data_IF_049831414260
#
_entry.id   IF_049831414260
#
_cell.length_a   1.000
_cell.length_b   1.000
_cell.length_c   1.000
_cell.angle_alpha   90.00
_cell.angle_beta   90.00
_cell.angle_gamma   90.00
#
_symmetry.space_group_name_H-M   'P 1'
#
loop_
_entity.id
_entity.type
_entity.pdbx_description
1 polymer ?
#
# COMPACT_ATOMS: atom_id res chain seq x y z
N UNK A 1 60.00 -7.65 11.54
CA UNK A 1 59.35 -6.46 11.89
C UNK A 1 59.35 -5.20 11.00
N UNK A 2 60.06 -5.12 10.32
CA UNK A 2 59.99 -4.03 9.10
C UNK A 2 58.68 -4.66 8.17
N UNK A 3 58.77 -5.17 7.73
CA UNK A 3 58.21 -6.21 6.55
C UNK A 3 56.33 -5.71 7.89
N UNK A 4 55.94 -5.97 8.65
CA UNK A 4 54.82 -5.76 9.46
C UNK A 4 54.62 -4.03 9.51
N UNK A 5 55.58 -3.25 9.73
CA UNK A 5 55.06 -2.27 9.90
C UNK A 5 55.05 -1.62 7.98
N UNK A 6 55.61 -1.95 7.30
CA UNK A 6 55.14 -1.59 5.95
C UNK A 6 53.50 -2.53 5.66
N UNK A 7 53.32 -3.55 6.26
CA UNK A 7 51.59 -3.60 5.92
C UNK A 7 50.81 -2.75 6.80
N UNK A 8 51.00 -2.18 8.61
CA UNK A 8 50.71 -1.51 9.02
C UNK A 8 50.30 -0.07 8.42
N UNK A 9 51.57 0.84 7.45
CA UNK A 9 51.02 2.03 6.90
C UNK A 9 50.36 1.86 5.46
N UNK A 10 50.14 0.62 4.99
CA UNK A 10 48.95 0.45 4.23
C UNK A 10 47.44 0.38 4.59
N UNK A 11 47.02 0.35 5.63
CA UNK A 11 45.99 0.29 6.28
C UNK A 11 45.38 1.64 6.65
N UNK A 12 46.06 2.73 6.83
CA UNK A 12 45.92 3.80 6.95
C UNK A 12 45.62 5.23 5.51
N UNK A 13 45.79 4.40 4.12
CA UNK A 13 45.86 5.14 3.02
C UNK A 13 44.19 5.45 3.16
N UNK A 14 43.45 6.59 3.93
CA UNK A 14 42.16 6.90 3.31
C UNK A 14 40.95 6.70 2.39
N UNK A 15 40.29 6.36 2.24
CA UNK A 15 39.47 6.20 0.81
C UNK A 15 39.55 7.59 0.17
N UNK A 16 40.07 7.82 -0.96
CA UNK A 16 40.51 8.70 -1.96
C UNK A 16 39.13 9.00 -2.52
N UNK A 17 38.94 10.29 -1.82
CA UNK A 17 37.21 10.69 -2.46
C UNK A 17 37.06 11.01 -3.96
N UNK A 18 38.24 11.09 -4.53
CA UNK A 18 38.33 11.63 -5.63
C UNK A 18 38.40 10.48 -6.79
N UNK A 19 38.34 9.59 -6.21
CA UNK A 19 39.38 8.64 -6.76
C UNK A 19 37.51 7.59 -6.91
N UNK A 20 36.98 7.76 -5.62
CA UNK A 20 35.62 6.91 -5.57
C UNK A 20 34.30 7.98 -6.43
N UNK A 21 34.52 9.10 -5.99
CA UNK A 21 33.85 9.90 -6.90
C UNK A 21 34.10 9.56 -8.60
N UNK A 22 34.66 9.47 -9.18
CA UNK A 22 35.17 9.11 -10.77
C UNK A 22 34.72 7.90 -10.99
N UNK A 23 34.93 6.61 -9.57
CA UNK A 23 34.47 5.30 -9.90
C UNK A 23 32.78 5.18 -9.86
N UNK A 24 32.25 5.73 -9.24
CA UNK A 24 31.06 6.18 -9.13
C UNK A 24 30.18 7.12 -10.53
N UNK A 25 30.77 7.85 -10.69
CA UNK A 25 29.85 8.31 -12.10
C UNK A 25 30.58 7.51 -13.58
N UNK A 26 31.17 6.29 -13.42
CA UNK A 26 31.26 5.67 -14.45
C UNK A 26 30.97 4.79 -14.57
N UNK A 27 30.23 4.38 -12.75
CA UNK A 27 29.29 3.47 -12.92
C UNK A 27 27.83 3.57 -12.85
N UNK A 28 27.29 4.89 -12.70
CA UNK A 28 25.97 5.53 -13.06
C UNK A 28 25.06 4.62 -13.80
N UNK A 29 25.18 3.78 -15.13
CA UNK A 29 24.52 2.86 -15.60
C UNK A 29 23.50 1.65 -15.19
N UNK A 30 24.99 1.62 -14.47
CA UNK A 30 25.14 0.26 -13.13
C UNK A 30 24.06 0.15 -11.94
N UNK A 31 24.53 1.15 -11.63
CA UNK A 31 23.29 2.10 -10.80
C UNK A 31 22.08 2.33 -10.70
N UNK A 32 21.98 2.83 -11.42
CA UNK A 32 20.84 2.81 -12.11
C UNK A 32 19.35 1.50 -12.45
N UNK A 33 20.45 0.81 -12.80
CA UNK A 33 19.69 -0.61 -13.24
C UNK A 33 19.67 -1.56 -12.25
N UNK A 34 20.30 -1.18 -11.04
CA UNK A 34 20.44 -2.31 -10.16
C UNK A 34 19.26 -1.45 -9.51
N UNK A 35 18.86 -0.29 -9.10
CA UNK A 35 18.15 0.11 -8.77
C UNK A 35 16.75 0.03 -9.20
N UNK A 36 16.33 0.33 -10.60
CA UNK A 36 15.19 -0.19 -11.22
C UNK A 36 14.67 -1.71 -10.78
N UNK A 37 15.97 -2.60 -10.98
CA UNK A 37 15.29 -3.94 -10.98
C UNK A 37 15.22 -3.82 -9.43
N UNK A 38 15.68 -3.38 -8.14
CA UNK A 38 15.09 -3.56 -7.39
C UNK A 38 13.58 -3.14 -6.88
N UNK A 39 13.31 -1.50 -7.81
CA UNK A 39 12.26 -1.37 -7.48
C UNK A 39 11.07 -2.12 -8.26
N UNK A 40 11.25 -2.86 -9.45
CA UNK A 40 10.17 -3.83 -9.69
C UNK A 40 10.05 -5.24 -9.23
N UNK A 41 11.67 -5.73 -8.44
CA UNK A 41 11.16 -6.75 -6.82
C UNK A 41 10.18 -6.30 -6.64
N UNK A 42 10.70 -4.91 -5.99
CA UNK A 42 9.77 -4.31 -4.49
C UNK A 42 8.35 -4.91 -5.28
N UNK A 43 7.76 -4.61 -6.28
CA UNK A 43 6.45 -4.26 -6.95
C UNK A 43 5.88 -5.79 -6.70
N UNK A 44 6.93 -6.98 -7.57
CA UNK A 44 6.76 -8.19 -7.30
C UNK A 44 6.34 -8.90 -5.91
N UNK A 45 7.21 -8.67 -5.13
CA UNK A 45 6.99 -9.14 -3.71
C UNK A 45 5.97 -8.79 -3.13
N UNK A 46 5.84 -7.54 -3.46
CA UNK A 46 3.92 -7.03 -2.81
C UNK A 46 3.21 -7.56 -3.26
N UNK A 47 3.27 -7.38 -4.98
CA UNK A 47 1.99 -8.17 -5.56
C UNK A 47 1.81 -9.88 -4.89
N UNK A 48 2.68 -10.24 -4.64
CA UNK A 48 2.86 -12.03 -3.93
C UNK A 48 2.41 -11.75 -2.83
N UNK A 49 3.01 -11.31 -1.88
CA UNK A 49 2.64 -10.95 -0.68
C UNK A 49 1.01 -10.61 -0.02
N UNK A 50 0.72 -9.80 -0.88
CA UNK A 50 -0.88 -9.41 -0.88
C UNK A 50 -1.69 -10.28 -1.59
N UNK A 51 -1.21 -11.40 -1.61
CA UNK A 51 -2.54 -12.42 -1.88
C UNK A 51 -2.96 -12.56 -0.65
N UNK A 52 -3.93 -11.87 -0.63
CA UNK A 52 -4.71 -12.19 0.84
C UNK A 52 -5.50 -13.85 1.06
N UNK A 53 -4.85 -14.53 2.07
CA UNK A 53 -5.52 -15.68 1.87
C UNK A 53 -7.25 -15.83 2.19
N UNK A 54 -7.70 -16.58 1.25
CA UNK A 54 -9.35 -17.20 1.32
C UNK A 54 -9.95 -16.83 2.16
N UNK A 55 -9.34 -17.06 3.88
CA UNK A 55 -9.83 -16.75 5.00
C UNK A 55 -10.09 -15.54 5.35
N UNK A 56 -9.04 -14.70 4.83
CA UNK A 56 -9.15 -13.70 5.77
C UNK A 56 -9.53 -12.35 4.25
N UNK A 57 -10.16 -13.02 3.20
CA UNK A 57 -10.95 -12.26 2.22
C UNK A 57 -12.16 -11.06 2.89
N UNK A 58 -12.19 -10.25 2.41
CA UNK A 58 -13.42 -9.65 3.27
C UNK A 58 -14.61 -8.87 1.68
N UNK A 59 -15.37 -9.40 1.60
CA UNK A 59 -16.57 -9.05 0.72
C UNK A 59 -17.08 -7.97 1.15
N UNK A 60 -17.93 -6.85 0.41
CA UNK A 60 -18.55 -5.62 0.46
C UNK A 60 -19.75 -5.60 -0.15
N UNK A 61 -20.78 -5.29 0.55
CA UNK A 61 -21.79 -4.72 -0.45
C UNK A 61 -22.62 -3.40 0.26
N UNK A 62 -23.12 -2.82 -0.39
CA UNK A 62 -23.86 -1.51 0.62
C UNK A 62 -25.16 -1.11 -0.21
N UNK A 63 -26.30 -0.71 0.23
CA UNK A 63 -27.33 -0.13 -0.24
C UNK A 63 -27.84 0.88 -0.03
N UNK A 64 -28.22 2.03 -0.92
CA UNK A 64 -28.60 2.94 -0.57
C UNK A 64 -30.15 3.57 -0.36
N UNK A 65 -30.76 4.04 0.54
CA UNK A 65 -31.78 3.59 1.13
C UNK A 65 -32.23 5.39 1.15
N UNK A 66 -33.58 5.91 0.49
CA UNK A 66 -34.29 6.78 1.04
C UNK A 66 -35.18 6.88 1.66
N UNK A 67 -35.33 7.97 2.64
CA UNK A 67 -36.39 7.77 3.83
C UNK A 67 -37.04 9.33 3.39
N UNK A 68 -38.30 8.68 3.46
CA UNK A 68 -39.53 9.43 3.34
C UNK A 68 -40.35 9.94 4.56
N UNK A 69 -39.81 10.91 5.66
CA UNK A 69 -40.21 10.90 7.41
C UNK A 69 -41.83 11.42 6.87
N UNK A 70 -42.30 11.25 8.02
CA UNK A 70 -44.13 11.64 8.25
C UNK A 70 -43.79 12.99 8.87
N UNK A 71 -44.79 13.23 8.98
CA UNK A 71 -45.93 14.81 9.55
C UNK A 71 -46.27 14.75 10.71
N UNK A 72 -46.01 14.95 11.54
CA UNK A 72 -47.09 14.76 13.43
C UNK A 72 -47.80 15.92 12.99
N UNK A 73 -48.81 15.62 14.47
CA UNK A 73 -50.17 15.95 14.65
C UNK A 73 -50.00 17.33 14.80
N UNK A 74 -48.81 17.93 14.63
CA UNK A 74 -48.70 19.48 14.74
C UNK A 74 -48.30 20.25 13.46
N UNK A 75 -48.26 19.10 12.38
CA UNK A 75 -47.28 19.51 11.02
C UNK A 75 -46.09 19.59 11.08
N UNK A 76 -45.37 19.33 12.04
CA UNK A 76 -43.53 19.24 12.03
C UNK A 76 -43.63 17.55 11.64
N UNK A 77 -42.03 17.76 10.71
CA UNK A 77 -41.48 16.21 10.14
C UNK A 77 -40.85 15.91 11.40
N UNK A 78 -41.18 14.57 11.68
CA UNK A 78 -41.06 13.33 12.95
C UNK A 78 -38.73 13.75 12.56
N UNK A 79 -38.58 13.61 13.62
CA UNK A 79 -37.42 14.09 13.69
C UNK A 79 -36.41 12.92 13.05
N UNK A 80 -35.33 13.48 12.80
CA UNK A 80 -34.47 12.79 11.53
C UNK A 80 -33.06 12.38 12.08
N UNK A 81 -33.37 10.79 12.10
CA UNK A 81 -32.12 10.07 12.52
C UNK A 81 -30.54 9.98 12.09
N UNK A 82 -29.71 10.52 12.67
CA UNK A 82 -28.48 10.65 12.31
C UNK A 82 -28.03 8.91 12.60
N UNK A 83 -26.21 8.41 11.52
CA UNK A 83 -25.73 7.43 11.30
C UNK A 83 -25.91 6.77 12.81
N UNK A 84 -25.55 7.20 14.17
CA UNK A 84 -25.57 6.58 15.30
C UNK A 84 -27.13 6.17 15.73
N UNK A 85 -28.17 6.91 15.53
CA UNK A 85 -29.24 6.62 15.73
C UNK A 85 -29.41 4.99 14.67
N UNK A 86 -29.08 5.17 13.40
CA UNK A 86 -29.61 4.13 12.52
C UNK A 86 -28.66 2.68 13.06
N UNK A 87 -27.81 2.72 13.25
CA UNK A 87 -26.76 1.88 13.82
C UNK A 87 -27.22 0.92 15.20
N UNK A 88 -27.75 1.86 15.54
CA UNK A 88 -28.33 1.24 17.10
C UNK A 88 -29.99 0.55 16.85
N UNK A 89 -30.45 1.62 15.74
CA UNK A 89 -31.94 0.31 15.35
C UNK A 89 -31.64 -0.75 14.44
N UNK A 90 -30.56 -1.12 13.36
CA UNK A 90 -30.44 -2.00 12.99
C UNK A 90 -29.69 -3.22 14.53
N UNK A 91 -29.05 -2.88 15.59
CA UNK A 91 -28.88 -3.45 16.00
C UNK A 91 -29.81 -4.07 17.18
N UNK A 92 -31.02 -3.38 17.10
CA UNK A 92 -32.07 -3.58 17.96
C UNK A 92 -33.16 -4.25 17.80
N UNK A 93 -34.11 -4.80 18.02
CA UNK A 93 -35.25 -6.33 18.45
C UNK A 93 -35.88 -5.67 16.75
N UNK A 94 -36.53 -4.47 16.40
CA UNK A 94 -37.85 -4.67 15.73
C UNK A 94 -36.79 -4.82 14.12
N UNK A 95 -35.85 -4.19 13.76
CA UNK A 95 -35.20 -4.51 12.42
C UNK A 95 -34.19 -5.60 12.32
N UNK A 96 -33.26 -5.84 13.49
CA UNK A 96 -32.91 -7.11 13.53
C UNK A 96 -33.51 -8.34 13.29
N UNK A 97 -35.35 -8.54 13.84
CA UNK A 97 -35.90 -9.42 14.06
C UNK A 97 -36.29 -9.87 12.70
N UNK A 98 -36.74 -8.51 12.25
CA UNK A 98 -37.26 -8.90 10.50
C UNK A 98 -35.82 -9.50 9.55
N UNK A 99 -34.92 -8.56 10.05
CA UNK A 99 -33.71 -8.96 9.11
C UNK A 99 -33.15 -10.61 9.19
N UNK A 100 -33.64 -11.10 10.37
CA UNK A 100 -33.21 -12.88 10.95
C UNK A 100 -34.56 -13.88 10.29
N UNK A 101 -35.58 -13.33 10.22
CA UNK A 101 -36.54 -13.93 9.67
C UNK A 101 -36.28 -14.11 8.28
N UNK A 102 -35.78 -13.15 7.03
CA UNK A 102 -35.11 -13.57 6.15
C UNK A 102 -34.02 -14.06 5.70
N UNK A 103 -33.48 -14.69 6.99
CA UNK A 103 -32.00 -15.21 6.83
C UNK A 103 -32.55 -16.55 6.97
N UNK A 104 -31.13 -18.00 6.62
CA UNK A 104 -31.83 -18.94 7.21
C UNK A 104 -30.90 -19.23 8.21
N UNK A 105 -31.23 -20.39 9.24
CA UNK A 105 -31.06 -20.92 10.49
C UNK A 105 -29.57 -20.67 11.11
N UNK A 106 -28.86 -20.82 10.02
CA UNK A 106 -26.88 -20.99 10.00
C UNK A 106 -26.23 -19.39 10.24
N UNK A 107 -27.18 -18.42 9.98
CA UNK A 107 -26.92 -16.95 10.54
C UNK A 107 -26.94 -16.87 11.99
N UNK A 108 -26.26 -16.22 13.39
CA UNK A 108 -25.99 -15.67 14.13
C UNK A 108 -26.06 -14.27 14.30
N UNK A 109 -27.11 -13.98 15.34
CA UNK A 109 -27.77 -12.23 15.38
C UNK A 109 -26.27 -12.05 15.43
N UNK A 110 -25.38 -12.20 16.21
CA UNK A 110 -23.98 -11.16 16.78
C UNK A 110 -23.05 -11.06 15.45
N UNK A 111 -23.00 -12.62 14.06
CA UNK A 111 -22.52 -12.13 12.90
C UNK A 111 -23.00 -10.75 12.03
N UNK A 112 -24.90 -10.84 12.31
CA UNK A 112 -25.56 -10.03 11.18
C UNK A 112 -25.24 -8.57 11.94
N UNK A 113 -25.40 -8.38 13.40
CA UNK A 113 -24.96 -7.15 13.75
C UNK A 113 -23.49 -6.95 13.71
N UNK A 114 -22.61 -7.61 13.46
CA UNK A 114 -21.36 -6.91 13.74
C UNK A 114 -20.74 -6.60 11.96
N UNK A 115 -21.53 -7.42 11.20
CA UNK A 115 -21.64 -7.19 9.54
C UNK A 115 -22.11 -6.02 9.28
N UNK A 116 -23.02 -5.29 9.65
CA UNK A 116 -23.74 -4.57 9.09
C UNK A 116 -23.68 -2.85 9.90
N UNK A 117 -23.21 -2.22 8.86
CA UNK A 117 -23.35 -0.40 9.11
C UNK A 117 -23.89 0.12 8.27
N UNK A 118 -24.25 1.09 9.04
CA UNK A 118 -25.72 2.06 8.53
C UNK A 118 -24.87 3.39 8.96
N UNK A 119 -24.55 3.89 7.69
CA UNK A 119 -24.27 5.64 7.11
C UNK A 119 -24.97 6.44 6.68
N UNK A 120 -25.22 7.66 7.23
CA UNK A 120 -25.31 9.14 6.64
C UNK A 120 -24.45 10.23 6.53
N UNK A 121 -24.11 10.07 5.56
CA UNK A 121 -23.13 11.61 4.26
C UNK A 121 -23.29 12.72 4.74
N UNK A 122 -24.26 13.27 4.16
CA UNK A 122 -24.52 14.57 3.84
C UNK A 122 -26.20 14.89 4.05
N UNK A 123 -27.40 14.18 3.66
CA UNK A 123 -28.42 14.40 3.49
C UNK A 123 -29.03 13.49 4.31
N UNK A 124 -29.48 13.59 5.61
CA UNK A 124 -30.33 12.67 6.52
C UNK A 124 -31.42 11.87 6.12
N UNK A 125 -32.20 12.20 5.16
CA UNK A 125 -32.98 11.34 4.30
C UNK A 125 -32.03 10.50 3.43
N UNK A 126 -30.74 10.16 3.32
CA UNK A 126 -30.57 9.33 2.14
C UNK A 126 -29.24 8.38 3.33
N UNK A 127 -29.75 6.86 3.59
CA UNK A 127 -29.48 6.12 4.44
C UNK A 127 -28.19 5.27 3.44
N UNK A 128 -26.85 5.04 3.92
CA UNK A 128 -26.09 3.88 3.55
C UNK A 128 -25.93 3.01 4.51
N UNK A 129 -26.34 1.48 3.93
CA UNK A 129 -26.04 0.54 4.42
C UNK A 129 -25.30 -0.78 4.10
N UNK A 130 -23.77 -0.60 4.66
CA UNK A 130 -22.91 -1.54 3.92
C UNK A 130 -22.89 -3.25 4.91
N UNK A 131 -22.96 -4.23 4.03
CA UNK A 131 -22.90 -5.22 4.74
C UNK A 131 -21.37 -5.76 4.33
N UNK A 132 -20.27 -5.94 5.92
CA UNK A 132 -19.17 -6.36 5.19
C UNK A 132 -19.24 -7.88 6.05
N UNK A 133 -18.51 -9.31 5.43
CA UNK A 133 -18.38 -10.24 5.53
C UNK A 133 -17.16 -10.94 5.17
N UNK A 134 -16.89 -12.65 5.51
CA UNK A 134 -15.94 -12.96 4.69
C UNK A 134 -16.57 -13.97 3.40
N UNK A 135 -17.05 -13.63 3.19
CA UNK A 135 -18.31 -14.41 2.03
C UNK A 135 -19.19 -13.55 1.12
N UNK A 136 -18.97 -13.47 -0.27
CA UNK A 136 -19.72 -12.91 -1.21
C UNK A 136 -21.42 -13.31 -0.89
N UNK A 137 -21.44 -14.20 -0.90
CA UNK A 137 -22.92 -15.20 -1.08
C UNK A 137 -23.72 -14.53 0.35
N UNK A 138 -22.92 -14.49 1.31
CA UNK A 138 -23.81 -14.24 3.48
C UNK A 138 -23.98 -12.75 2.77
N UNK A 139 -22.67 -11.73 2.52
CA UNK A 139 -23.18 -10.74 2.10
C UNK A 139 -23.93 -9.96 1.29
N UNK A 140 -24.31 -10.38 0.07
CA UNK A 140 -25.51 -10.11 -0.64
C UNK A 140 -26.78 -11.05 0.25
N UNK A 141 -26.98 -11.79 1.11
CA UNK A 141 -28.42 -12.40 1.29
C UNK A 141 -28.29 -12.01 2.59
N UNK A 142 -27.56 -11.15 3.79
CA UNK A 142 -27.37 -10.30 4.58
C UNK A 142 -28.10 -8.87 3.89
N UNK A 143 -27.47 -8.08 3.10
CA UNK A 143 -28.03 -7.41 2.57
C UNK A 143 -29.51 -7.62 1.94
N UNK A 144 -29.68 -8.39 1.06
CA UNK A 144 -31.11 -8.04 0.99
C UNK A 144 -32.05 -8.87 1.68
N UNK A 145 -31.90 -9.29 3.04
CA UNK A 145 -32.61 -9.40 4.04
C UNK A 145 -32.99 -7.92 5.21
N UNK A 146 -31.76 -7.15 5.50
CA UNK A 146 -31.95 -6.17 5.69
C UNK A 146 -32.45 -5.09 4.71
N UNK A 147 -32.75 -5.16 3.85
CA UNK A 147 -33.06 -3.91 3.34
C UNK A 147 -34.57 -4.61 2.87
N UNK A 148 -35.30 -5.52 2.96
CA UNK A 148 -36.17 -6.23 3.68
C UNK A 148 -36.88 -5.63 4.28
N UNK A 149 -36.19 -6.14 5.55
CA UNK A 149 -36.87 -5.79 7.19
C UNK A 149 -36.59 -3.97 7.20
N UNK A 150 -35.80 -3.55 6.47
CA UNK A 150 -36.06 -1.88 7.00
C UNK A 150 -37.28 -1.22 5.82
N UNK A 151 -37.78 -1.94 4.87
CA UNK A 151 -39.02 -1.87 3.52
C UNK A 151 -40.45 -2.14 4.45
N UNK A 152 -39.92 -2.99 5.73
CA UNK A 152 -41.55 -3.27 6.23
C UNK A 152 -41.32 -2.78 7.47
N UNK A 153 -40.22 -2.62 8.45
CA UNK A 153 -40.50 -1.33 9.43
C UNK A 153 -40.44 -0.47 9.09
N UNK A 154 -40.24 0.36 7.72
CA UNK A 154 -41.13 1.90 7.22
C UNK A 154 -42.58 1.82 7.26
N UNK A 155 -42.86 0.56 6.75
CA UNK A 155 -44.33 0.62 6.57
C UNK A 155 -44.73 0.38 7.87
N UNK A 156 -44.32 -0.17 8.79
CA UNK A 156 -44.53 -0.23 10.39
C UNK A 156 -44.86 0.96 11.21
N UNK A 157 -43.39 1.23 11.34
CA UNK A 157 -43.39 2.63 12.08
C UNK A 157 -44.10 4.27 11.67
N UNK A 158 -44.58 4.72 12.79
CA UNK A 158 -45.66 5.77 12.18
C UNK A 158 -44.62 7.15 11.97
N UNK A 159 -43.68 6.63 11.65
CA UNK A 159 -42.55 8.01 11.92
C UNK A 159 -41.93 8.39 10.42
N UNK A 160 -42.43 7.37 9.67
CA UNK A 160 -42.06 7.01 8.12
C UNK A 160 -42.89 6.77 7.28
N UNK A 161 -43.65 7.69 6.14
CA UNK A 161 -44.01 7.60 5.35
C UNK A 161 -44.17 6.47 4.18
N UNK A 162 -42.59 6.16 3.84
CA UNK A 162 -41.74 4.86 3.11
C UNK A 162 -40.33 5.06 3.22
N UNK A 163 -40.08 3.74 3.23
CA UNK A 163 -38.28 3.72 3.19
C UNK A 163 -38.69 2.98 1.72
N UNK A 164 -37.28 3.39 0.81
CA UNK A 164 -37.43 2.88 -0.52
C UNK A 164 -35.54 3.21 -1.04
N UNK A 165 -35.88 1.91 -1.44
CA UNK A 165 -34.21 1.61 -1.90
C UNK A 165 -33.80 2.08 -3.34
N UNK A 166 -32.79 2.77 -3.21
CA UNK A 166 -32.68 3.62 -4.96
C UNK A 166 -31.29 2.89 -5.30
N UNK A 167 -30.64 2.41 -4.25
CA UNK A 167 -29.26 1.60 -4.91
C UNK A 167 -29.09 0.61 -4.66
N UNK A 168 -28.27 -0.91 -5.08
CA UNK A 168 -28.15 -1.90 -4.51
C UNK A 168 -26.70 -2.34 -5.52
N UNK A 169 -25.86 -2.45 -4.82
CA UNK A 169 -24.71 -3.17 -4.85
C UNK A 169 -24.56 -4.98 -4.72
N UNK A 170 -23.63 -5.60 -5.65
CA UNK A 170 -23.19 -7.17 -5.50
C UNK A 170 -22.13 -6.84 -4.75
N UNK A 171 -22.20 -7.85 -3.76
CA UNK A 171 -20.85 -8.27 -2.62
C UNK A 171 -19.45 -7.87 -3.33
N UNK A 172 -18.27 -7.01 -3.79
CA UNK A 172 -17.17 -7.07 -4.20
C UNK A 172 -16.32 -7.29 -2.88
N UNK A 173 -15.46 -7.85 -3.52
CA UNK A 173 -14.04 -8.26 -2.45
C UNK A 173 -13.09 -6.98 -2.55
N UNK A 174 -13.13 -6.46 -1.06
CA UNK A 174 -12.61 -5.37 -0.40
C UNK A 174 -10.94 -5.58 -0.42
N UNK A 175 -10.48 -4.72 -1.92
CA UNK A 175 -9.32 -4.54 -1.59
C UNK A 175 -8.38 -3.33 -1.13
N UNK A 176 -7.64 -3.74 -0.37
CA UNK A 176 -7.30 -3.18 0.96
C UNK A 176 -6.23 -2.02 0.03
N UNK A 177 -6.45 -0.74 0.31
CA UNK A 177 -5.75 0.44 -0.24
C UNK A 177 -4.31 -0.45 -0.93
N UNK A 178 -3.96 0.83 -1.89
CA UNK A 178 -3.02 -0.10 -2.83
C UNK A 178 -1.75 0.59 -2.61
N UNK A 179 -1.25 0.16 -1.69
CA UNK A 179 0.30 0.71 -1.00
C UNK A 179 1.70 0.63 -2.40
N UNK A 180 0.84 0.09 -3.85
CA UNK A 180 2.09 -0.20 -4.81
C UNK A 180 3.21 0.98 -4.25
N UNK A 181 2.90 2.26 -4.34
CA UNK A 181 3.73 3.22 -4.71
C UNK A 181 5.41 3.15 -3.28
N UNK A 182 4.30 3.27 -2.36
CA UNK A 182 5.43 2.91 -0.97
C UNK A 182 6.35 1.87 -1.45
N UNK A 183 5.57 -0.54 -1.51
CA UNK A 183 6.67 -0.67 -2.08
C UNK A 183 7.77 -0.43 -3.53
N UNK A 184 7.57 0.26 -3.89
CA UNK A 184 8.18 0.60 -5.49
C UNK A 184 9.26 1.73 -4.65
N UNK A 185 9.22 2.82 -3.69
CA UNK A 185 9.76 3.17 -2.91
C UNK A 185 10.82 2.36 -2.01
N UNK A 186 10.27 1.41 -1.28
CA UNK A 186 10.83 0.34 -0.38
C UNK A 186 11.95 -0.29 -1.18
N UNK A 187 11.56 -0.93 -2.46
CA UNK A 187 12.66 -1.59 -3.67
C UNK A 187 13.46 -0.84 -4.17
N UNK A 188 13.12 0.65 -4.48
CA UNK A 188 14.31 1.44 -5.05
C UNK A 188 15.10 1.65 -3.75
N UNK A 189 14.98 1.83 -2.44
CA UNK A 189 16.25 2.50 -1.84
C UNK A 189 17.03 1.10 -1.60
N UNK A 190 16.35 -0.29 -1.61
CA UNK A 190 17.30 -1.57 -0.92
C UNK A 190 17.99 -1.37 -2.54
N UNK A 191 17.09 -1.12 -3.33
CA UNK A 191 18.41 -1.31 -4.99
C UNK A 191 19.42 -0.65 -5.27
N UNK A 192 19.38 0.52 -4.76
CA UNK A 192 19.88 1.98 -4.22
C UNK A 192 21.09 1.85 -3.48
N UNK A 193 20.88 0.85 -2.12
CA UNK A 193 21.65 0.28 -1.05
C UNK A 193 22.84 -0.76 -1.88
N UNK A 194 21.87 -1.58 -2.15
CA UNK A 194 23.27 -2.74 -3.00
C UNK A 194 23.33 -2.38 -3.75
N UNK A 195 23.44 -1.45 -4.87
CA UNK A 195 23.97 -0.55 -5.83
C UNK A 195 24.86 -0.38 -5.78
N UNK A 196 24.95 0.87 -4.55
CA UNK A 196 25.99 1.24 -4.21
C UNK A 196 27.13 0.37 -3.00
N UNK A 197 26.76 -1.18 -2.65
CA UNK A 197 27.49 -1.75 -2.07
C UNK A 197 28.07 -2.24 -3.21
N UNK A 198 27.67 -2.83 -4.10
CA UNK A 198 28.71 -3.73 -5.42
C UNK A 198 29.36 -2.61 -5.79
N UNK A 199 28.75 -1.22 -6.50
CA UNK A 199 30.35 -0.02 -6.65
C UNK A 199 31.54 0.06 -5.36
N UNK A 200 30.97 -0.01 -4.56
CA UNK A 200 32.19 -0.02 -3.23
C UNK A 200 32.88 -1.12 -3.29
N UNK A 201 32.13 -2.86 -3.72
CA UNK A 201 33.45 -3.70 -3.95
C UNK A 201 34.22 -3.94 -4.86
N UNK A 202 33.48 -3.27 -6.33
CA UNK A 202 34.19 -2.56 -7.24
C UNK A 202 35.77 -1.07 -7.04
N UNK A 203 35.29 -0.56 -6.37
CA UNK A 203 36.12 0.03 -5.80
C UNK A 203 37.28 -0.06 -5.06
N UNK A 204 36.99 -1.16 -4.52
CA UNK A 204 38.16 -2.11 -3.36
C UNK A 204 38.70 -3.10 -4.27
N UNK A 205 38.12 -3.69 -5.11
CA UNK A 205 39.28 -4.90 -6.09
C UNK A 205 39.58 -4.11 -7.36
N UNK A 206 39.30 -2.86 -7.46
CA UNK A 206 39.89 -1.86 -8.75
C UNK A 206 41.58 -1.64 -8.25
N UNK A 207 42.45 -2.72 -8.86
CA UNK A 207 43.75 -2.90 -8.83
C UNK A 207 44.58 -2.02 -9.81
N UNK A 208 43.79 -1.05 -10.41
CA UNK A 208 44.30 -0.21 -11.83
C UNK A 208 44.93 1.40 -10.88
N UNK A 209 45.98 1.87 -11.59
CA UNK A 209 46.48 2.88 -11.23
C UNK A 209 45.85 3.65 -11.80
N UNK A 210 45.06 4.74 -11.10
CA UNK A 210 44.31 5.60 -11.68
C UNK A 210 44.54 7.18 -11.47
N UNK A 211 45.70 7.39 -10.51
CA UNK A 211 46.19 8.33 -10.27
C UNK A 211 47.84 8.76 -9.29
N UNK A 212 48.59 9.27 -9.91
CA UNK A 212 49.87 9.43 -9.83
C UNK A 212 50.58 9.08 -8.14
N UNK A 213 49.37 9.71 -7.31
CA UNK A 213 49.24 9.40 -5.87
C UNK A 213 49.05 7.47 -5.55
N UNK A 214 48.43 7.02 -6.94
CA UNK A 214 48.49 5.24 -6.65
C UNK A 214 49.85 4.88 -7.15
N UNK A 215 51.03 5.53 -7.68
CA UNK A 215 52.00 4.61 -7.50
C UNK A 215 53.07 5.66 -6.69
N UNK A 216 52.47 6.67 -6.23
CA UNK A 216 53.93 7.20 -5.06
C UNK A 216 53.07 6.26 -3.89
N UNK A 217 52.16 5.39 -3.54
CA UNK A 217 52.11 4.46 -2.49
C UNK A 217 52.68 3.58 -2.65
N UNK A 218 52.88 2.91 -3.79
CA UNK A 218 53.45 1.82 -4.40
C UNK A 218 55.13 1.68 -4.16
N UNK A 219 55.32 2.91 -4.95
CA UNK A 219 56.94 3.20 -5.23
C UNK A 219 57.46 4.13 -4.60
N UNK A 220 58.68 4.39 -4.22
CA UNK A 220 59.25 5.59 -3.46
C UNK A 220 60.17 6.11 -4.44
N UNK A 221 59.56 6.30 -5.88
CA UNK A 221 60.17 6.71 -6.94
C UNK A 221 59.38 8.23 -7.29
N UNK A 222 60.25 9.10 -7.73
CA UNK A 222 59.58 10.33 -7.88
C UNK A 222 59.13 10.37 -9.04
N UNK A 223 57.80 11.11 -9.29
CA UNK A 223 57.17 11.12 -10.41
C UNK A 223 57.56 12.05 -11.72
N UNK A 224 58.47 11.35 -12.87
CA UNK A 224 59.23 12.44 -13.87
C UNK A 224 58.24 12.63 -14.48
N UNK A 225 56.68 12.47 -14.95
CA UNK A 225 55.67 13.20 -15.77
C UNK A 225 54.78 12.27 -16.15
N UNK A 226 53.85 12.84 -17.20
CA UNK A 226 53.23 11.96 -18.31
C UNK A 226 53.49 11.62 -19.47
N UNK A 227 53.57 10.17 -19.90
CA UNK A 227 53.54 10.51 -21.46
C UNK A 227 52.24 10.36 -21.82
N UNK A 228 51.79 10.80 -22.76
CA UNK A 228 50.43 11.07 -23.99
C UNK A 228 50.68 10.11 -24.22
N UNK A 229 49.76 8.85 -24.69
CA UNK A 229 49.63 7.77 -25.62
C UNK A 229 49.63 8.80 -27.20
N UNK A 230 49.03 9.71 -27.52
CA UNK A 230 49.04 10.37 -28.40
C UNK A 230 50.04 10.66 -29.35
N UNK A 231 51.10 10.93 -28.54
CA UNK A 231 52.33 11.75 -28.81
C UNK A 231 53.55 10.49 -29.77
N UNK A 232 53.18 9.14 -29.09
CA UNK A 232 54.06 8.02 -29.79
C UNK A 232 53.25 7.98 -31.15
N UNK A 233 52.07 7.74 -31.43
CA UNK A 233 51.96 7.38 -33.11
C UNK A 233 51.83 8.72 -33.88
N UNK A 234 52.27 10.12 -33.54
CA UNK A 234 52.21 11.11 -34.58
C UNK A 234 53.89 11.14 -35.30
N UNK A 235 54.81 10.16 -35.20
CA UNK A 235 55.90 10.19 -35.90
C UNK A 235 56.11 9.10 -36.68
N UNK A 236 56.37 9.01 -38.03
CA UNK A 236 56.30 8.35 -39.35
C UNK A 236 55.33 8.23 -40.18
N UNK A 237 54.64 9.49 -40.87
CA UNK A 237 54.73 9.03 -42.02
C UNK A 237 54.90 10.43 -43.25
#
# INVERSE_FOLDING_TARGET
MVLAMKQLQYADAGMDMKKYMLCLLKKIPLVLAVTALGALLGVLVYTVVRTVPEAEREYRAFSKIKLYFAVDETGEVYQEYNGYTWNDLMATDPILDLTMEGLASDYSREEVMAATEATILSDLRLLTVTITTHSADRTDMILKATKQALETYGEQAEEFVKIETIQTTEAELVVADSRTVQAVLVGLLIGLAVSLLIVNLYYVMDDRILAVSDVRKVTDLSFLGYLSAGEFFQKDY
#
